data_IF_090654747757
#
_entry.id   IF_090654747757
#
_cell.length_a   1.000
_cell.length_b   1.000
_cell.length_c   1.000
_cell.angle_alpha   90.00
_cell.angle_beta   90.00
_cell.angle_gamma   90.00
#
_symmetry.space_group_name_H-M   'P 1'
#
loop_
_entity.id
_entity.type
_entity.pdbx_description
1 polymer ?
#
# COMPACT_ATOMS: atom_id res chain seq x y z
N UNK A 1 15.26 9.10 -3.70
CA UNK A 1 14.56 8.00 -2.57
C UNK A 1 14.49 7.03 -3.70
N UNK A 2 14.71 6.25 -3.56
CA UNK A 2 14.27 4.74 -4.98
C UNK A 2 13.65 4.19 -4.88
N UNK A 3 12.77 3.62 -6.37
CA UNK A 3 11.66 3.21 -6.45
C UNK A 3 11.47 1.94 -5.11
N UNK A 4 12.83 0.77 -4.61
CA UNK A 4 12.79 -0.31 -3.77
C UNK A 4 12.91 -0.31 -3.03
N UNK A 5 12.28 1.18 -2.27
CA UNK A 5 12.24 1.11 -1.00
C UNK A 5 10.32 1.30 -0.68
N UNK A 6 9.94 1.58 -1.99
CA UNK A 6 8.52 1.58 -2.22
C UNK A 6 7.52 0.03 -1.30
N UNK A 7 8.08 -1.16 -2.03
CA UNK A 7 7.47 -2.35 -1.40
C UNK A 7 7.29 -1.91 0.54
N UNK A 8 8.40 -2.36 0.98
CA UNK A 8 8.74 -2.32 2.14
C UNK A 8 8.08 -1.22 3.10
N UNK A 9 8.43 0.17 2.52
CA UNK A 9 7.34 1.14 3.24
C UNK A 9 5.57 1.05 3.10
N UNK A 10 5.15 0.27 1.62
CA UNK A 10 3.62 -0.16 1.61
C UNK A 10 3.66 -0.90 2.63
N UNK A 11 4.16 -2.05 2.69
CA UNK A 11 4.43 -3.33 3.48
C UNK A 11 3.80 -2.99 5.02
N UNK A 12 5.00 -1.71 5.85
CA UNK A 12 4.96 -1.34 7.20
C UNK A 12 3.54 -0.37 7.56
N UNK A 13 3.30 0.48 6.25
CA UNK A 13 2.02 1.07 6.33
C UNK A 13 0.97 -0.22 6.62
N UNK A 14 0.61 -1.05 6.17
CA UNK A 14 -0.46 -2.35 5.52
C UNK A 14 -0.46 -2.49 7.06
N UNK A 15 0.66 -3.23 7.89
CA UNK A 15 0.94 -3.61 9.02
C UNK A 15 0.27 -2.35 10.41
N UNK A 16 0.40 -1.47 9.79
CA UNK A 16 0.07 -0.44 10.88
C UNK A 16 -1.46 0.00 11.02
N UNK A 17 -1.82 0.11 9.51
CA UNK A 17 -3.21 0.01 9.73
C UNK A 17 -4.04 -1.47 10.00
N UNK A 18 -3.67 -2.24 9.65
CA UNK A 18 -4.32 -3.52 10.43
C UNK A 18 -3.93 -3.68 11.85
N UNK A 19 -2.88 -3.38 12.74
CA UNK A 19 -2.83 -3.18 14.18
C UNK A 19 -4.34 -2.43 14.39
N UNK A 20 -4.46 -1.66 13.62
CA UNK A 20 -5.54 -0.72 14.14
C UNK A 20 -6.97 -0.95 13.82
N UNK A 21 -7.14 -2.60 13.60
CA UNK A 21 -8.15 -2.50 13.23
C UNK A 21 -9.86 -2.66 14.37
N UNK A 22 -8.95 -3.07 15.65
CA UNK A 22 -9.52 -2.48 16.91
C UNK A 22 -10.33 -1.20 16.97
N UNK A 23 -9.43 -0.04 16.69
CA UNK A 23 -9.78 1.26 16.55
C UNK A 23 -10.76 1.55 15.36
N UNK A 24 -10.29 1.40 14.36
CA UNK A 24 -11.46 1.48 13.12
C UNK A 24 -12.62 0.35 13.02
N UNK A 25 -12.57 -0.02 13.97
CA UNK A 25 -13.97 -1.25 14.24
C UNK A 25 -15.14 -0.39 15.03
N UNK A 26 -14.30 0.54 15.75
CA UNK A 26 -14.99 1.12 16.60
C UNK A 26 -15.96 2.84 15.77
N UNK A 27 -15.27 2.98 14.81
CA UNK A 27 -16.30 3.75 13.72
C UNK A 27 -17.94 3.43 13.48
N UNK A 28 -18.12 4.83 13.37
CA UNK A 28 -19.38 4.78 12.83
C UNK A 28 -20.04 4.19 11.65
N UNK A 29 -20.91 2.87 11.43
CA UNK A 29 -20.80 1.76 10.25
C UNK A 29 -20.46 2.76 9.07
N UNK A 30 -21.02 3.80 8.52
CA UNK A 30 -20.50 4.51 6.86
C UNK A 30 -19.36 4.63 6.90
N UNK A 31 -18.32 5.31 7.68
CA UNK A 31 -17.11 5.22 7.97
C UNK A 31 -16.47 4.44 8.39
N UNK A 32 -17.02 3.22 8.32
CA UNK A 32 -16.05 1.78 8.81
C UNK A 32 -16.44 0.86 7.57
N UNK A 33 -17.77 1.18 6.57
CA UNK A 33 -17.67 0.72 5.32
C UNK A 33 -16.78 1.19 4.19
N UNK A 34 -16.80 2.57 3.98
CA UNK A 34 -15.53 3.25 3.66
C UNK A 34 -14.60 2.78 3.46
N UNK A 35 -13.72 2.52 4.66
CA UNK A 35 -12.43 2.41 5.29
C UNK A 35 -12.47 1.05 4.72
N UNK A 36 -13.31 0.25 4.49
CA UNK A 36 -13.39 -1.57 4.30
C UNK A 36 -13.21 -1.10 2.43
N UNK A 37 -14.35 -0.38 2.01
CA UNK A 37 -14.03 -0.18 0.41
C UNK A 37 -12.87 0.21 -0.01
N UNK A 38 -12.18 0.80 0.46
CA UNK A 38 -10.88 1.95 -0.15
C UNK A 38 -9.43 0.29 0.47
N UNK A 39 -9.45 -0.08 1.52
CA UNK A 39 -8.49 -1.27 1.92
C UNK A 39 -8.77 -2.38 0.95
N UNK A 40 -10.04 -2.94 0.32
CA UNK A 40 -9.93 -3.79 -0.48
C UNK A 40 -9.65 -3.45 -2.04
N UNK A 41 -9.85 -2.05 -2.53
CA UNK A 41 -9.65 -1.64 -3.45
C UNK A 41 -7.65 -1.32 -3.65
N UNK A 42 -7.00 -1.09 -2.51
CA UNK A 42 -5.75 -0.77 -2.23
C UNK A 42 -5.34 -2.64 -2.62
N UNK A 43 -5.89 -3.30 -1.74
CA UNK A 43 -5.70 -5.13 -2.14
C UNK A 43 -5.41 -5.69 -3.38
N UNK A 44 -6.57 -5.14 -4.56
CA UNK A 44 -6.65 -5.72 -5.50
C UNK A 44 -5.90 -4.54 -6.16
N UNK A 45 -5.18 -3.52 -6.12
CA UNK A 45 -3.97 -2.37 -6.58
C UNK A 45 -2.79 -3.24 -6.73
N UNK A 46 -2.43 -3.64 -5.31
CA UNK A 46 -1.17 -4.17 -5.07
C UNK A 46 -1.28 -5.57 -5.74
N UNK A 47 -2.19 -6.18 -5.78
CA UNK A 47 -2.10 -7.10 -6.87
C UNK A 47 -2.25 -7.13 -7.86
N UNK A 48 -2.23 -6.45 -8.91
CA UNK A 48 -2.06 -6.12 -10.02
C UNK A 48 -0.88 -5.20 -9.56
N UNK A 49 -0.25 -4.73 -8.84
CA UNK A 49 1.85 -3.95 -8.83
C UNK A 49 2.11 -5.31 -8.60
N UNK A 50 1.94 -6.53 -8.13
CA UNK A 50 2.60 -7.29 -7.66
C UNK A 50 2.46 -7.90 -9.33
N UNK A 51 1.87 -8.19 -10.05
CA UNK A 51 1.75 -8.78 -11.73
C UNK A 51 2.46 -8.23 -12.49
N UNK A 52 2.86 -6.96 -12.24
CA UNK A 52 3.77 -6.41 -12.97
C UNK A 52 5.17 -6.01 -12.84
N UNK A 53 5.44 -6.27 -11.33
CA UNK A 53 6.60 -6.43 -10.76
C UNK A 53 7.30 -7.80 -11.05
N UNK A 54 6.30 -8.98 -11.17
CA UNK A 54 7.04 -10.31 -11.71
C UNK A 54 7.49 -10.45 -12.91
N UNK A 55 6.60 -9.52 -13.96
CA UNK A 55 6.89 -9.78 -15.16
C UNK A 55 8.20 -8.76 -15.54
N UNK A 56 8.47 -7.78 -14.59
CA UNK A 56 9.50 -6.71 -14.67
C UNK A 56 11.24 -7.46 -14.28
N UNK A 57 10.62 -8.67 -13.38
CA UNK A 57 11.79 -9.79 -12.67
C UNK A 57 12.04 -10.81 -13.78
N UNK A 58 11.24 -11.02 -14.63
CA UNK A 58 11.54 -12.26 -15.87
C UNK A 58 11.52 -11.12 -16.90
N UNK A 59 11.45 -10.00 -17.65
CA UNK A 59 11.45 -9.01 -18.11
C UNK A 59 12.05 -8.05 -17.66
N UNK A 60 13.42 -7.73 -17.75
CA UNK A 60 13.59 -5.97 -17.12
C UNK A 60 13.31 -4.44 -18.07
N UNK A 61 13.47 -5.28 -19.17
CA UNK A 61 13.24 -4.80 -20.76
C UNK A 61 11.64 -3.95 -20.93
N UNK A 62 10.45 -4.58 -19.95
CA UNK A 62 9.35 -4.78 -20.29
C UNK A 62 8.87 -3.55 -19.83
N UNK A 63 8.85 -2.12 -20.98
CA UNK A 63 8.51 -1.26 -20.54
C UNK A 63 7.04 -0.62 -20.31
N UNK A 64 6.00 -1.65 -20.69
CA UNK A 64 4.54 -1.71 -20.13
C UNK A 64 4.34 -2.26 -18.54
N UNK A 65 5.30 -3.11 -18.21
CA UNK A 65 5.10 -3.38 -16.88
C UNK A 65 5.80 -2.72 -15.94
N UNK A 66 6.61 -1.68 -16.53
CA UNK A 66 7.32 -0.71 -16.17
C UNK A 66 6.31 0.91 -15.70
N UNK A 67 5.82 0.86 -16.65
CA UNK A 67 4.81 1.72 -16.77
C UNK A 67 3.23 1.45 -15.86
N UNK A 68 2.96 0.17 -16.31
CA UNK A 68 2.50 -0.61 -15.36
C UNK A 68 2.49 -0.52 -13.44
N UNK A 69 3.49 -0.40 -13.35
CA UNK A 69 3.82 -0.80 -11.76
C UNK A 69 4.01 0.42 -11.17
N UNK A 70 4.69 1.49 -12.36
CA UNK A 70 4.37 3.29 -11.84
C UNK A 70 2.87 3.55 -11.49
N UNK A 71 2.26 3.27 -12.22
CA UNK A 71 0.78 4.04 -12.24
C UNK A 71 0.50 3.02 -11.24
N UNK A 72 0.06 1.71 -10.83
CA UNK A 72 -0.39 1.03 -9.87
C UNK A 72 0.03 1.84 -8.26
N UNK A 73 1.42 1.99 -8.31
CA UNK A 73 1.95 2.39 -7.29
C UNK A 73 1.46 3.83 -6.83
N UNK A 74 1.71 4.63 -8.09
CA UNK A 74 0.86 5.90 -7.92
C UNK A 74 -0.93 5.63 -7.29
N UNK A 75 -1.79 4.93 -7.59
CA UNK A 75 -3.17 4.93 -7.48
C UNK A 75 -2.92 4.02 -5.52
N UNK A 76 -2.18 3.43 -5.56
CA UNK A 76 -2.17 2.97 -4.58
C UNK A 76 -1.38 4.27 -3.29
N UNK A 77 -1.00 5.13 -3.34
CA UNK A 77 -0.26 6.22 -2.99
C UNK A 77 -1.51 7.14 -2.63
N UNK A 78 -2.65 7.59 -3.83
CA UNK A 78 -3.49 8.21 -3.70
C UNK A 78 -4.88 7.81 -2.63
N UNK A 79 -5.06 6.15 -2.97
CA UNK A 79 -6.13 5.43 -1.90
C UNK A 79 -5.35 5.47 -0.50
N UNK A 80 -4.33 5.22 -0.47
CA UNK A 80 -3.88 5.31 1.12
C UNK A 80 -4.45 6.94 1.50
N UNK A 81 -4.05 8.31 0.81
CA UNK A 81 -3.95 9.69 1.68
C UNK A 81 -5.73 9.68 1.57
N UNK A 82 -6.14 9.30 0.85
CA UNK A 82 -8.15 8.97 1.24
C UNK A 82 -8.48 8.44 2.25
N UNK A 83 -7.83 7.13 2.84
CA UNK A 83 -8.43 6.53 3.73
C UNK A 83 -7.70 7.14 4.91
N UNK A 84 -6.55 7.44 4.85
CA UNK A 84 -5.54 8.46 6.28
C UNK A 84 -6.70 9.67 6.47
N UNK A 85 -7.47 10.37 5.15
CA UNK A 85 -8.28 11.67 5.59
C UNK A 85 -9.67 11.03 6.13
N UNK A 86 -10.42 9.43 5.87
CA UNK A 86 -11.39 9.70 6.74
C UNK A 86 -10.85 9.00 7.91
N UNK A 87 -9.49 8.78 8.60
CA UNK A 87 -9.08 8.43 9.53
C UNK A 87 -8.59 9.66 10.76
N UNK A 88 -9.08 10.59 10.03
CA UNK A 88 -7.88 12.14 10.56
C UNK A 88 -8.57 12.63 11.89
N UNK A 89 -9.94 12.55 12.26
CA UNK A 89 -10.91 12.39 12.80
C UNK A 89 -10.69 11.33 14.21
N UNK A 90 -10.25 10.31 14.26
CA UNK A 90 -10.44 9.37 14.94
C UNK A 90 -9.16 8.82 15.48
N UNK A 91 -7.81 9.27 14.94
CA UNK A 91 -6.74 8.79 15.35
C UNK A 91 -6.16 10.11 16.03
N UNK A 92 -5.56 9.44 16.96
CA UNK A 92 -4.41 10.62 17.54
C UNK A 92 -3.61 10.89 17.09
N UNK A 93 -3.34 12.69 17.35
CA UNK A 93 -2.17 13.25 16.60
C UNK A 93 -0.97 12.64 16.14
N UNK A 94 -0.67 11.32 17.30
CA UNK A 94 0.78 10.90 16.78
C UNK A 94 0.55 9.51 16.00
N UNK A 95 -0.29 9.21 15.89
CA UNK A 95 -0.80 8.29 14.87
C UNK A 95 -0.92 8.61 13.45
N UNK A 96 -1.45 9.76 13.41
CA UNK A 96 -1.88 10.56 12.42
C UNK A 96 -0.65 10.69 11.73
N UNK A 97 0.17 11.49 12.51
CA UNK A 97 1.66 11.87 12.07
C UNK A 97 2.02 11.20 11.57
N UNK A 98 2.20 9.84 12.29
CA UNK A 98 3.07 8.75 12.16
C UNK A 98 2.93 8.09 10.68
N UNK A 99 1.35 8.04 10.35
CA UNK A 99 1.05 8.01 8.88
C UNK A 99 1.20 8.98 7.85
N UNK A 100 1.16 10.00 7.74
CA UNK A 100 1.47 10.92 6.68
C UNK A 100 2.79 11.12 6.71
N UNK A 101 3.51 11.18 7.93
CA UNK A 101 5.64 10.90 7.44
C UNK A 101 5.67 9.99 6.44
N UNK A 102 4.92 8.41 6.97
CA UNK A 102 5.01 7.36 6.07
C UNK A 102 4.62 7.93 4.58
N UNK A 103 3.71 8.70 4.44
CA UNK A 103 3.13 8.45 2.76
C UNK A 103 4.03 9.53 2.44
N UNK A 104 4.28 11.05 3.05
CA UNK A 104 5.06 11.49 2.27
C UNK A 104 6.72 10.65 1.63
N UNK A 105 7.19 10.41 2.11
CA UNK A 105 8.18 9.31 1.90
C UNK A 105 8.12 8.25 1.11
N UNK A 106 6.44 7.80 0.98
CA UNK A 106 5.93 7.07 -0.32
C UNK A 106 5.81 7.87 -1.60
N UNK A 107 5.69 9.24 -1.72
CA UNK A 107 5.36 10.37 -3.23
C UNK A 107 6.88 10.89 -3.20
N UNK A 108 7.72 10.41 -2.67
CA UNK A 108 9.28 11.14 -2.90
C UNK A 108 9.81 10.09 -3.56
N UNK A 109 9.31 10.25 -4.53
CA UNK A 109 9.69 9.11 -5.87
C UNK A 109 11.35 9.80 -6.64
N UNK A 110 12.41 8.98 -6.60
CA UNK A 110 13.55 8.79 -7.28
C UNK A 110 13.56 7.46 -7.84
N UNK A 111 13.28 7.83 -9.48
CA UNK A 111 13.50 6.13 -9.97
C UNK A 111 15.04 6.27 -10.22
N UNK A 112 15.08 5.09 -9.09
CA UNK A 112 16.37 4.56 -9.48
C UNK A 112 16.32 2.91 -10.12
N UNK A 113 17.12 2.46 -10.84
CA UNK A 113 17.14 0.83 -11.40
C UNK A 113 17.82 0.06 -10.22
N UNK A 114 17.47 -1.02 -9.69
CA UNK A 114 17.97 -1.78 -9.05
C UNK A 114 18.27 -3.27 -10.01
N UNK A 115 19.42 -3.75 -10.24
CA UNK A 115 20.39 -4.92 -10.53
C UNK A 115 19.92 -5.91 -9.93
N UNK A 116 19.39 -6.92 -9.70
CA UNK A 116 19.02 -8.39 -8.94
C UNK A 116 18.09 -9.00 -8.70
N UNK A 117 17.81 -10.20 -8.64
CA UNK A 117 16.84 -11.06 -9.46
C UNK A 117 16.12 -11.30 -7.75
N UNK A 118 17.47 -11.41 -6.51
CA UNK A 118 16.74 -11.66 -5.25
C UNK A 118 16.46 -10.25 -4.64
N UNK A 119 16.78 -9.70 -5.39
CA UNK A 119 16.23 -7.92 -4.76
C UNK A 119 14.78 -7.89 -5.26
N UNK A 120 14.52 -8.77 -6.16
CA UNK A 120 13.18 -8.96 -6.89
C UNK A 120 12.17 -9.05 -6.38
N UNK A 121 12.68 -10.73 -5.56
CA UNK A 121 11.91 -11.29 -5.41
C UNK A 121 11.06 -10.70 -4.11
N UNK A 122 12.36 -9.96 -3.16
CA UNK A 122 12.31 -9.61 -1.86
C UNK A 122 11.02 -8.23 -2.31
N UNK A 123 10.91 -8.11 -3.10
CA UNK A 123 10.18 -6.34 -3.75
C UNK A 123 8.40 -7.52 -3.66
N UNK A 124 8.52 -8.39 -4.68
CA UNK A 124 7.26 -8.76 -5.05
C UNK A 124 6.48 -9.27 -3.96
N UNK A 125 7.16 -10.33 -2.87
CA UNK A 125 6.81 -10.55 -1.42
C UNK A 125 6.60 -9.66 -0.91
N UNK A 126 6.86 -8.40 -0.35
CA UNK A 126 6.42 -7.11 -0.22
C UNK A 126 4.93 -6.27 -0.36
N UNK A 127 4.62 -6.97 -1.51
CA UNK A 127 3.67 -6.55 -1.90
C UNK A 127 2.68 -7.15 -1.96
N UNK A 128 2.60 -8.19 -2.16
CA UNK A 128 1.96 -9.70 -1.81
C UNK A 128 1.24 -9.88 -0.23
N UNK A 129 2.53 -9.44 0.49
CA UNK A 129 1.99 -9.32 2.16
C UNK A 129 1.32 -8.02 2.31
N UNK A 130 1.56 -7.29 1.83
CA UNK A 130 0.61 -5.89 1.63
C UNK A 130 -0.10 -5.76 1.36
N UNK A 131 -0.84 -6.56 0.53
CA UNK A 131 -2.27 -7.06 0.13
C UNK A 131 -2.88 -7.86 0.36
N UNK A 132 -2.14 -8.88 1.48
CA UNK A 132 -3.19 -9.64 2.55
C UNK A 132 -3.41 -9.37 3.63
N UNK A 133 -2.48 -7.93 4.50
CA UNK A 133 -2.79 -7.36 5.19
C UNK A 133 -3.99 -6.28 4.78
N UNK A 134 -4.13 -5.83 3.81
CA UNK A 134 -5.34 -4.90 3.38
C UNK A 134 -6.80 -5.70 3.29
N UNK A 135 -6.50 -7.08 2.61
CA UNK A 135 -7.62 -7.89 2.65
C UNK A 135 -8.28 -8.04 3.62
N UNK A 136 -7.82 -8.40 5.06
CA UNK A 136 -7.49 -8.35 6.29
C UNK A 136 -8.40 -7.79 7.15
N UNK A 137 -7.86 -6.39 6.23
CA UNK A 137 -8.34 -5.25 7.49
C UNK A 137 -9.56 -5.09 6.99
N UNK A 138 -9.91 -5.22 5.45
CA UNK A 138 -11.28 -4.98 4.68
C UNK A 138 -12.12 -6.09 5.38
N UNK A 139 -11.89 -6.89 5.89
CA UNK A 139 -12.72 -8.39 6.01
C UNK A 139 -13.26 -8.06 7.68
N UNK A 140 -12.01 -8.00 8.36
CA UNK A 140 -12.28 -7.16 9.92
C UNK A 140 -13.20 -5.86 10.09
N UNK A 141 -13.54 -5.23 8.96
CA UNK A 141 -14.51 -4.29 9.00
C UNK A 141 -15.72 -4.09 8.74
N UNK A 142 -16.37 -4.93 7.73
CA UNK A 142 -16.98 -5.77 7.30
C UNK A 142 -18.02 -6.97 8.32
N UNK A 143 -17.74 -6.62 9.18
CA UNK A 143 -18.52 -7.16 10.73
C UNK A 143 -19.73 -6.44 10.98
#
# INVERSE_FOLDING_TARGET
MHLLDTPKRLLSLAETLHRWSGLLSALDRPRRSKVARYAETIALTLGRAARFAVRLAEDPGDRVAERGLVRELGRITGYLETLVGVLKHHLDGRKLAGVKRRLEQLGSRRAGRASGGAAARVRIDRLLAAEGYFRALADSLRV
#
